data_IF_252474451067
#
_entry.id   IF_252474451067
#
_cell.length_a   1.000
_cell.length_b   1.000
_cell.length_c   1.000
_cell.angle_alpha   90.00
_cell.angle_beta   90.00
_cell.angle_gamma   90.00
#
_symmetry.space_group_name_H-M   'P 1'
#
loop_
_entity.id
_entity.type
_entity.pdbx_description
1 polymer ?
#
# COMPACT_ATOMS: atom_id res chain seq x y z
N UNK A 1 2.99 -2.75 12.76
CA UNK A 1 1.98 -2.99 11.87
C UNK A 1 2.09 -2.92 10.66
N UNK A 2 1.84 -3.58 9.10
CA UNK A 2 2.37 -3.44 7.68
C UNK A 2 0.74 -2.98 7.56
N UNK A 3 1.47 -1.80 7.08
CA UNK A 3 0.10 -1.37 5.76
C UNK A 3 0.65 -0.84 4.49
N UNK A 4 -0.53 -1.50 3.77
CA UNK A 4 -0.43 -1.57 2.02
C UNK A 4 1.40 -1.84 2.16
N UNK A 5 1.66 -2.79 2.85
CA UNK A 5 3.12 -3.28 2.29
C UNK A 5 3.19 -3.56 0.98
N UNK A 6 4.81 -3.80 0.15
CA UNK A 6 5.13 -4.54 -0.76
C UNK A 6 4.99 -5.84 -0.32
N UNK A 7 3.96 -6.58 -1.50
CA UNK A 7 3.49 -8.07 -1.44
C UNK A 7 4.72 -9.24 -1.65
N UNK A 8 4.75 -10.32 -0.50
CA UNK A 8 5.61 -11.04 -0.40
C UNK A 8 6.23 -11.07 -1.77
N UNK A 9 5.53 -11.74 -2.95
CA UNK A 9 6.19 -12.22 -4.13
C UNK A 9 6.04 -10.80 -4.90
N UNK A 10 7.12 -9.78 -4.12
CA UNK A 10 7.44 -8.27 -5.17
C UNK A 10 5.98 -7.74 -5.54
N UNK A 11 6.80 -6.52 -6.61
CA UNK A 11 5.82 -5.95 -7.07
C UNK A 11 5.47 -6.49 -8.30
N UNK A 12 6.10 -7.64 -9.08
CA UNK A 12 5.88 -7.94 -10.10
C UNK A 12 4.44 -8.68 -10.65
N UNK A 13 3.91 -9.12 -9.59
CA UNK A 13 2.13 -9.28 -9.83
C UNK A 13 0.88 -8.27 -9.73
N UNK A 14 1.46 -7.12 -9.29
CA UNK A 14 1.01 -5.70 -8.65
C UNK A 14 1.14 -5.06 -9.99
N UNK A 15 2.42 -5.07 -10.82
CA UNK A 15 2.06 -4.58 -11.99
C UNK A 15 1.61 -4.86 -13.02
N UNK A 16 1.24 -6.51 -13.41
CA UNK A 16 0.66 -7.33 -14.27
C UNK A 16 -1.01 -6.95 -13.92
N UNK A 17 -1.34 -7.20 -12.50
CA UNK A 17 -2.76 -6.62 -11.96
C UNK A 17 -3.07 -5.07 -12.34
N UNK A 18 -2.19 -4.11 -12.60
CA UNK A 18 -2.24 -2.72 -12.86
C UNK A 18 -2.62 -2.38 -14.23
N UNK A 19 -1.70 -3.17 -15.09
CA UNK A 19 -1.41 -3.35 -16.43
C UNK A 19 -2.71 -4.57 -17.36
N UNK A 20 -3.56 -4.94 -16.27
CA UNK A 20 -5.08 -5.32 -17.12
C UNK A 20 -5.87 -4.70 -16.14
N UNK A 21 -5.72 -3.27 -15.42
CA UNK A 21 -6.89 -2.48 -15.49
C UNK A 21 -7.39 -1.20 -16.30
N UNK A 22 -8.92 -1.53 -16.55
CA UNK A 22 -9.08 -0.99 -17.66
C UNK A 22 -9.05 0.69 -17.03
N UNK A 23 -9.08 1.08 -15.80
CA UNK A 23 -9.31 2.31 -15.33
C UNK A 23 -8.41 2.89 -15.34
N UNK A 24 -6.38 2.58 -15.48
CA UNK A 24 -5.47 2.88 -15.37
C UNK A 24 -5.15 3.32 -17.07
N UNK A 25 -4.83 2.35 -17.91
CA UNK A 25 -5.41 2.22 -19.16
C UNK A 25 -5.81 3.75 -19.97
N UNK A 26 -6.69 4.10 -19.17
CA UNK A 26 -7.20 5.47 -19.43
C UNK A 26 -6.58 7.07 -19.51
N UNK A 27 -5.91 6.54 -18.76
CA UNK A 27 -4.92 7.86 -18.00
C UNK A 27 -3.41 7.75 -18.64
N UNK A 28 -2.60 6.68 -18.91
CA UNK A 28 -0.56 6.98 -19.11
C UNK A 28 -0.61 5.40 -19.85
N UNK A 29 0.97 6.12 -20.59
CA UNK A 29 1.71 5.27 -21.72
C UNK A 29 2.85 4.54 -20.61
N UNK A 30 2.38 3.51 -20.71
CA UNK A 30 3.48 2.11 -19.95
C UNK A 30 5.11 2.98 -19.76
N UNK A 31 5.62 3.64 -20.81
CA UNK A 31 6.56 3.78 -20.88
C UNK A 31 7.62 5.18 -19.87
N UNK A 32 5.88 5.90 -19.69
CA UNK A 32 6.64 6.70 -18.25
C UNK A 32 6.40 6.34 -16.95
N UNK A 33 5.35 5.16 -17.31
CA UNK A 33 5.21 4.79 -15.76
C UNK A 33 6.77 4.09 -15.11
N UNK A 34 7.37 3.35 -16.62
CA UNK A 34 8.86 3.01 -16.58
C UNK A 34 10.12 3.86 -16.08
N UNK A 35 9.83 5.25 -16.37
CA UNK A 35 10.40 6.08 -16.52
C UNK A 35 10.86 7.02 -15.85
N UNK A 36 9.64 7.38 -14.93
CA UNK A 36 8.98 8.13 -14.40
C UNK A 36 8.29 7.62 -12.97
N UNK A 37 8.85 6.38 -12.89
CA UNK A 37 8.04 5.64 -11.21
C UNK A 37 7.47 6.40 -10.05
N UNK A 38 7.64 7.56 -10.07
CA UNK A 38 7.82 8.56 -8.80
C UNK A 38 7.99 10.03 -9.22
N UNK A 39 7.70 10.47 -10.75
CA UNK A 39 7.00 11.49 -11.13
C UNK A 39 5.96 11.96 -9.94
N UNK A 40 5.75 13.27 -9.18
CA UNK A 40 4.99 13.68 -8.52
C UNK A 40 3.62 13.78 -9.08
N UNK A 41 3.51 14.40 -10.42
CA UNK A 41 2.35 14.55 -11.57
C UNK A 41 2.15 13.06 -11.90
N UNK A 42 2.86 11.82 -12.20
CA UNK A 42 1.88 10.87 -12.96
C UNK A 42 1.10 10.03 -11.72
N UNK A 43 1.22 10.40 -10.78
CA UNK A 43 0.24 9.33 -9.89
C UNK A 43 -0.88 9.96 -9.82
N UNK A 44 -1.87 9.81 -10.48
CA UNK A 44 -3.45 10.02 -10.39
C UNK A 44 -4.10 9.59 -9.38
N UNK A 45 -4.73 11.23 -8.49
CA UNK A 45 -5.77 11.34 -7.41
C UNK A 45 -6.42 10.12 -7.28
N UNK A 46 -7.10 9.39 -8.18
CA UNK A 46 -7.69 8.31 -7.98
C UNK A 46 -7.15 7.01 -7.68
N UNK A 47 -5.51 6.73 -8.17
CA UNK A 47 -5.11 5.41 -7.67
C UNK A 47 -4.63 5.24 -6.47
N UNK A 48 -4.21 6.68 -6.22
CA UNK A 48 -3.62 6.24 -4.56
C UNK A 48 -4.72 6.80 -3.01
N UNK A 49 -5.48 7.80 -3.89
CA UNK A 49 -6.63 8.05 -2.31
C UNK A 49 -8.26 7.13 -2.66
N UNK A 50 -9.08 6.76 -1.59
CA UNK A 50 -10.18 6.35 -1.66
C UNK A 50 -11.14 8.32 -1.93
N UNK A 51 -12.23 7.71 -2.21
CA UNK A 51 -13.45 8.81 -2.31
C UNK A 51 -13.01 10.50 -2.53
N UNK A 52 -13.48 11.55 -2.16
CA UNK A 52 -12.77 12.93 -2.10
C UNK A 52 -12.20 13.66 -0.67
N UNK A 53 -10.70 13.48 -1.32
CA UNK A 53 -9.55 14.25 -0.93
C UNK A 53 -9.71 15.70 -0.60
N UNK A 54 -9.62 16.40 0.31
CA UNK A 54 -9.27 18.06 -0.48
C UNK A 54 -8.22 17.99 -1.19
N UNK A 55 -8.76 18.80 -2.33
CA UNK A 55 -7.08 18.87 -3.88
C UNK A 55 -6.45 19.73 -2.84
N UNK A 56 -6.39 20.76 -1.87
CA UNK A 56 -5.36 21.15 -1.69
C UNK A 56 -4.22 20.16 -0.60
N UNK A 57 -5.01 19.08 0.10
CA UNK A 57 -4.27 18.02 0.70
C UNK A 57 -3.42 17.30 -0.48
N UNK A 58 -3.99 17.32 -1.78
CA UNK A 58 -3.80 16.14 -2.71
C UNK A 58 -2.39 16.82 -3.26
N UNK A 59 -2.84 17.74 -3.41
CA UNK A 59 -1.67 19.14 -4.39
C UNK A 59 0.14 19.22 -3.28
N UNK A 60 -0.67 19.36 -2.20
CA UNK A 60 0.19 19.22 -0.43
C UNK A 60 1.24 17.92 -1.02
N UNK A 61 0.59 17.30 -0.94
CA UNK A 61 1.29 15.61 -0.70
C UNK A 61 2.02 15.30 -1.69
N UNK A 62 1.50 15.58 -2.68
CA UNK A 62 2.14 15.69 -4.04
C UNK A 62 3.27 16.53 -4.56
N UNK A 63 3.37 17.95 -3.75
CA UNK A 63 4.28 18.23 -4.31
C UNK A 63 5.55 18.02 -3.18
N UNK A 64 5.53 17.35 -1.90
CA UNK A 64 6.31 16.72 -1.14
C UNK A 64 7.00 15.47 -1.57
N UNK A 65 6.08 14.82 -2.58
CA UNK A 65 6.22 13.72 -3.00
C UNK A 65 7.71 13.62 -3.95
N UNK A 66 8.90 13.22 -3.29
CA UNK A 66 10.08 12.49 -4.23
C UNK A 66 9.71 11.59 -4.80
N UNK A 67 11.00 11.83 -6.01
CA UNK A 67 11.18 10.04 -6.86
C UNK A 67 11.82 9.11 -5.68
N UNK A 68 11.16 7.52 -6.08
CA UNK A 68 11.45 6.73 -4.83
C UNK A 68 12.92 6.12 -5.33
N UNK A 69 13.68 5.94 -4.64
CA UNK A 69 14.96 5.22 -4.47
C UNK A 69 14.87 3.96 -5.70
N UNK A 70 15.71 4.02 -7.35
CA UNK A 70 15.81 3.25 -8.02
C UNK A 70 16.58 1.44 -7.00
N UNK A 71 17.26 2.01 -5.99
CA UNK A 71 17.65 0.74 -5.22
C UNK A 71 16.44 0.04 -4.62
N UNK A 72 15.33 0.70 -3.90
CA UNK A 72 14.37 0.52 -3.42
C UNK A 72 13.29 -0.35 -4.17
N UNK A 73 12.75 0.35 -5.41
CA UNK A 73 12.83 -0.24 -6.54
C UNK A 73 12.98 -2.28 -6.98
N UNK A 74 14.26 -1.86 -7.41
CA UNK A 74 14.68 -2.81 -7.70
C UNK A 74 14.83 -4.12 -6.59
N UNK A 75 14.79 -3.68 -5.20
CA UNK A 75 14.57 -4.62 -3.69
C UNK A 75 13.13 -4.81 -3.77
N UNK A 76 12.11 -4.45 -4.34
CA UNK A 76 11.02 -4.30 -4.33
C UNK A 76 10.57 -5.58 -5.15
N UNK A 77 11.16 -5.69 -6.44
CA UNK A 77 10.93 -6.05 -7.78
C UNK A 77 11.54 -7.47 -7.51
N UNK A 78 12.71 -7.95 -7.25
CA UNK A 78 13.73 -9.09 -7.18
C UNK A 78 15.08 -9.10 -6.56
N UNK A 79 15.77 -8.30 -5.84
CA UNK A 79 16.60 -8.09 -5.14
C UNK A 79 16.49 -8.56 -3.49
N UNK A 80 15.22 -7.78 -2.66
CA UNK A 80 15.33 -7.48 -1.66
C UNK A 80 13.94 -8.15 -1.10
N UNK A 81 13.18 -9.10 -1.94
CA UNK A 81 11.50 -9.42 -1.40
C UNK A 81 11.64 -9.90 0.14
N UNK A 82 10.28 -9.85 0.33
CA UNK A 82 10.17 -9.93 1.90
C UNK A 82 10.13 -11.37 1.83
N UNK A 83 10.59 -11.40 3.04
CA UNK A 83 10.55 -13.54 3.06
C UNK A 83 9.46 -14.51 3.25
N UNK A 84 9.30 -15.28 2.72
CA UNK A 84 8.22 -16.18 2.67
C UNK A 84 7.75 -16.50 4.38
N UNK A 85 9.34 -16.44 5.01
CA UNK A 85 9.35 -17.09 6.58
C UNK A 85 9.78 -15.88 7.33
N UNK A 86 8.70 -15.10 7.90
CA UNK A 86 8.85 -14.31 8.76
C UNK A 86 10.01 -15.12 10.53
N UNK A 87 10.84 -14.22 10.17
CA UNK A 87 12.00 -14.61 11.21
C UNK A 87 11.28 -13.98 12.67
N UNK A 88 10.83 -13.53 12.79
CA UNK A 88 10.33 -12.79 14.13
C UNK A 88 8.53 -13.53 14.93
N UNK A 89 8.65 -14.17 16.20
CA UNK A 89 7.70 -14.19 16.81
C UNK A 89 7.12 -13.26 17.78
N UNK A 90 6.38 -12.29 16.75
CA UNK A 90 6.11 -10.91 17.32
C UNK A 90 4.42 -11.01 16.90
N UNK A 91 3.76 -10.56 17.79
CA UNK A 91 2.38 -10.28 16.99
C UNK A 91 1.92 -8.79 16.00
N UNK A 92 1.50 -9.42 14.73
CA UNK A 92 2.19 -8.68 13.78
C UNK A 92 -0.18 -8.11 13.50
N UNK A 93 -0.12 -7.05 12.93
CA UNK A 93 -1.52 -6.43 11.58
C UNK A 93 -0.65 -6.09 10.65
N UNK A 94 -1.49 -7.14 9.39
CA UNK A 94 -1.42 -6.43 8.33
C UNK A 94 -2.69 -5.65 7.42
N UNK A 95 -2.97 -4.43 8.03
CA UNK A 95 -3.87 -4.03 6.31
C UNK A 95 -3.88 -3.62 5.43
N UNK A 96 -4.57 -4.08 4.47
CA UNK A 96 -4.81 -3.93 3.07
C UNK A 96 -6.02 -2.84 3.13
N UNK A 97 -6.63 -2.03 1.60
CA UNK A 97 -7.49 -1.16 1.90
C UNK A 97 -8.08 -1.89 -0.01
N UNK A 98 -9.38 -1.76 0.03
CA UNK A 98 -10.12 -2.64 -0.65
C UNK A 98 -10.23 -1.39 -2.24
N UNK A 99 -9.90 -0.41 -2.43
CA UNK A 99 -9.64 0.79 -3.11
C UNK A 99 -8.50 0.81 -3.99
N UNK A 100 -7.36 0.05 -3.02
CA UNK A 100 -5.84 -0.04 -3.60
C UNK A 100 -6.22 -0.62 -4.91
N UNK A 101 -5.25 0.17 -5.72
CA UNK A 101 -5.46 -0.25 -6.90
C UNK A 101 -3.84 -0.81 -7.00
N UNK A 102 -2.74 -0.30 -6.48
CA UNK A 102 -1.42 -0.58 -6.74
C UNK A 102 -1.11 -2.08 -5.76
N UNK A 103 -1.41 -2.04 -4.60
CA UNK A 103 -1.43 -3.39 -4.01
C UNK A 103 -2.85 -4.00 -3.38
N UNK A 104 -3.42 -4.86 -4.38
CA UNK A 104 -4.67 -5.61 -3.79
C UNK A 104 -4.48 -6.21 -3.07
N UNK A 105 -5.67 -6.36 -2.34
CA UNK A 105 -5.98 -6.79 -1.00
C UNK A 105 -5.55 -8.29 -0.58
N UNK A 106 -5.48 -9.21 -1.91
CA UNK A 106 -4.92 -10.26 -2.17
C UNK A 106 -3.54 -10.81 -1.90
N UNK A 107 -3.18 -9.94 -2.40
CA UNK A 107 -1.62 -9.63 -2.18
C UNK A 107 -1.26 -9.38 -0.93
N UNK A 108 -1.78 -8.38 -0.64
CA UNK A 108 -1.53 -7.96 1.47
C UNK A 108 -1.70 -9.20 2.52
N UNK A 109 -3.31 -10.02 1.78
CA UNK A 109 -3.38 -11.41 2.59
C UNK A 109 -2.22 -12.39 2.71
N UNK A 110 -1.83 -12.54 1.82
CA UNK A 110 -0.68 -13.54 1.00
C UNK A 110 0.49 -12.90 2.01
N UNK A 111 1.39 -12.06 2.13
CA UNK A 111 1.93 -11.49 3.25
C UNK A 111 1.91 -11.34 4.62
N UNK A 112 0.34 -11.34 4.76
CA UNK A 112 -0.32 -11.55 6.44
C UNK A 112 0.11 -12.91 6.62
N UNK A 113 -0.06 -13.93 5.51
CA UNK A 113 -0.06 -15.61 5.99
C UNK A 113 1.59 -15.67 5.95
N UNK A 114 2.28 -15.03 4.94
CA UNK A 114 3.49 -15.67 5.07
C UNK A 114 4.36 -14.68 6.66
N UNK A 115 3.41 -13.76 6.93
CA UNK A 115 4.40 -13.04 8.06
C UNK A 115 3.69 -13.97 9.84
N UNK A 116 2.23 -14.53 9.15
CA UNK A 116 1.56 -15.03 10.77
C UNK A 116 0.70 -14.24 11.32
N UNK A 117 0.49 -12.63 10.63
CA UNK A 117 -0.14 -11.77 10.98
C UNK A 117 -1.55 -11.95 11.21
N UNK A 118 -2.00 -10.90 12.02
CA UNK A 118 -3.58 -10.68 12.11
C UNK A 118 -3.62 -9.86 10.45
N UNK A 119 -5.03 -9.47 9.73
CA UNK A 119 -5.45 -9.44 8.50
C UNK A 119 -6.27 -8.53 8.71
N UNK A 120 -6.61 -7.22 8.26
CA UNK A 120 -7.38 -6.55 7.97
C UNK A 120 -7.61 -5.86 6.67
N UNK A 121 -8.73 -5.59 6.40
CA UNK A 121 -9.34 -5.09 5.16
C UNK A 121 -9.96 -3.87 4.84
N UNK A 122 -9.40 -2.73 5.12
CA UNK A 122 -10.26 -1.21 4.78
C UNK A 122 -10.73 -1.16 4.39
N UNK A 123 -12.38 -0.49 4.63
CA UNK A 123 -13.18 -0.39 3.62
C UNK A 123 -13.30 0.99 2.88
N UNK A 124 -13.70 1.27 1.94
CA UNK A 124 -13.41 2.72 1.38
C UNK A 124 -11.87 3.34 1.35
N UNK A 125 -11.26 2.63 1.51
CA UNK A 125 -9.69 3.15 1.54
C UNK A 125 -8.71 3.04 0.35
N UNK A 126 -7.72 3.64 0.13
CA UNK A 126 -7.09 3.46 -1.06
C UNK A 126 -5.68 3.19 -0.84
N UNK A 127 -4.65 3.17 -1.24
CA UNK A 127 -3.38 3.10 -0.93
C UNK A 127 -2.96 3.84 0.13
N UNK A 128 -3.08 5.02 -0.11
CA UNK A 128 -2.44 5.98 0.96
C UNK A 128 -3.31 6.11 2.39
N UNK A 129 -3.39 4.86 2.99
CA UNK A 129 -4.64 5.13 4.15
C UNK A 129 -4.26 5.17 5.17
N UNK A 130 -3.14 6.41 5.63
CA UNK A 130 -2.26 6.94 6.24
C UNK A 130 -2.75 8.68 6.12
N UNK A 131 -3.10 8.97 5.19
CA UNK A 131 -3.64 10.18 4.69
C UNK A 131 -4.55 10.45 3.49
N UNK A 132 -5.06 9.11 3.35
CA UNK A 132 -6.96 9.15 2.99
C UNK A 132 -7.68 10.14 3.30
N UNK A 133 -8.79 10.08 2.70
CA UNK A 133 -9.81 10.65 3.72
C UNK A 133 -10.47 9.70 5.01
N UNK A 134 -10.12 8.97 4.57
CA UNK A 134 -10.77 7.66 6.10
C UNK A 134 -9.16 7.31 6.70
N UNK A 135 -8.63 8.30 6.82
CA UNK A 135 -7.17 7.73 7.85
C UNK A 135 -7.08 7.39 9.29
N UNK A 136 -8.55 8.21 9.83
CA UNK A 136 -9.30 7.78 11.25
C UNK A 136 -9.56 6.47 11.11
N UNK A 137 -10.33 5.74 10.55
CA UNK A 137 -10.78 4.33 10.62
C UNK A 137 -9.66 4.04 10.44
N UNK A 138 -8.75 3.91 9.54
CA UNK A 138 -7.49 2.98 9.46
C UNK A 138 -6.60 3.48 10.97
N UNK A 139 -6.17 4.74 11.64
CA UNK A 139 -5.50 4.77 13.04
C UNK A 139 -6.44 4.18 13.91
N UNK A 140 -7.90 4.06 13.98
CA UNK A 140 -8.79 3.39 15.23
C UNK A 140 -8.30 2.21 14.38
N UNK A 141 -8.29 1.33 13.73
CA UNK A 141 -8.37 -0.06 13.39
C UNK A 141 -6.92 -0.58 14.17
N UNK A 142 -5.96 0.21 14.06
CA UNK A 142 -4.70 -0.27 14.60
C UNK A 142 -4.54 -0.13 16.43
N UNK A 143 -5.33 1.32 16.95
CA UNK A 143 -5.29 1.35 18.20
C UNK A 143 -6.09 0.45 18.71
N UNK A 144 -7.40 0.11 18.49
CA UNK A 144 -8.15 -1.74 18.52
C UNK A 144 -7.13 -2.90 19.22
N UNK A 145 -6.59 -2.85 18.07
CA UNK A 145 -5.90 -4.36 18.03
C UNK A 145 -4.65 -3.79 18.56
N UNK A 146 -4.17 -2.70 19.08
CA UNK A 146 -3.01 -2.76 20.27
C UNK A 146 -3.72 -3.19 21.73
N UNK A 147 -4.79 -2.37 21.57
CA UNK A 147 -5.48 -2.91 23.30
C UNK A 147 -5.88 -4.35 23.09
N UNK A 148 -6.07 -4.87 22.09
CA UNK A 148 -6.39 -6.29 22.53
C UNK A 148 -4.89 -7.37 22.45
N UNK A 149 -3.78 -6.57 21.90
CA UNK A 149 -2.61 -7.41 21.88
C UNK A 149 -1.63 -7.08 22.36
N UNK A 150 -1.42 -5.96 23.79
CA UNK A 150 -0.55 -5.49 24.17
C UNK A 150 -0.12 -5.84 25.19
N UNK A 151 0.74 -6.70 25.94
CA UNK A 151 1.16 -7.60 27.42
C UNK A 151 0.87 -6.25 28.24
N UNK A 152 0.43 -5.22 28.23
CA UNK A 152 0.50 -4.45 29.32
C UNK A 152 -0.72 -4.15 30.12
N UNK A 153 -1.64 -4.34 29.20
CA UNK A 153 -3.02 -3.85 29.16
C UNK A 153 -4.26 -5.27 29.69
N UNK A 154 -3.69 -6.22 30.07
CA UNK A 154 -4.51 -7.07 30.56
C UNK A 154 -3.70 -6.92 32.31
#
# INVERSE_FOLDING_TARGET
VLMATVPVDGLIPSIIDLAFNPTFYMQMNLTELMGSWFSPIDVTRKSVFSGHVDDDVVIRYCAEMQQGSPKALLDTLWLGLPTHKNPFRIPMLALSADEDTFFRPAHIRKTAKAYSADYLNMKKTGHTMMIDAHWRESAEAINSWFEKNSPFMN
#
